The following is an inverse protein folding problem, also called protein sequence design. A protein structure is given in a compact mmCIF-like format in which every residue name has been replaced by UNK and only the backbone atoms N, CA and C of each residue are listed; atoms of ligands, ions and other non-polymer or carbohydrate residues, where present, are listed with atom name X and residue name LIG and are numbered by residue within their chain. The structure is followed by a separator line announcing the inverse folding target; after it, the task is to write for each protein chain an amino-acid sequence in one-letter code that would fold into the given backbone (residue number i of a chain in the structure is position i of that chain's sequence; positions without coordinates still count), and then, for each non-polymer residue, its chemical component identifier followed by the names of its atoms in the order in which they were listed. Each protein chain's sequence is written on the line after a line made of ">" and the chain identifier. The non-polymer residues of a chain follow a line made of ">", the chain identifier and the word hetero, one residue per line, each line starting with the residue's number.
data_IF_365848146168
#
_entry.id   IF_365848146168
#
_cell.length_a   1.000
_cell.length_b   1.000
_cell.length_c   1.000
_cell.angle_alpha   90.00
_cell.angle_beta   90.00
_cell.angle_gamma   90.00
#
_symmetry.space_group_name_H-M   'P 1'
#
loop_
_entity.id
_entity.type
_entity.pdbx_description
1 polymer ?
#
# COMPACT_ATOMS: atom_id res chain seq x y z
N UNK A 1 -9.53 7.66 11.18
CA UNK A 1 -8.15 6.46 11.66
C UNK A 1 -7.89 6.19 10.78
N UNK A 2 -8.50 5.80 9.72
CA UNK A 2 -8.15 4.89 8.11
C UNK A 2 -7.17 5.80 7.13
N UNK A 3 -7.36 7.30 7.09
CA UNK A 3 -6.90 8.31 6.65
C UNK A 3 -5.23 8.05 6.61
N UNK A 4 -5.14 8.23 8.49
CA UNK A 4 -3.73 8.54 8.75
C UNK A 4 -3.32 7.18 8.12
N UNK A 5 -3.76 5.78 8.38
CA UNK A 5 -3.14 4.36 8.35
C UNK A 5 -2.78 4.65 6.99
N UNK A 6 -3.50 4.91 6.16
CA UNK A 6 -3.64 4.98 4.13
C UNK A 6 -2.12 5.74 4.00
N UNK A 7 -2.20 6.96 4.69
CA UNK A 7 -0.86 7.88 4.58
C UNK A 7 0.28 7.09 5.10
N UNK A 8 0.11 6.44 5.76
CA UNK A 8 1.58 5.76 6.99
C UNK A 8 1.61 4.43 5.90
N UNK A 9 0.61 3.46 5.09
CA UNK A 9 0.64 2.49 4.43
C UNK A 9 1.75 2.98 2.95
N UNK A 10 1.30 3.91 2.75
CA UNK A 10 1.70 4.47 1.59
C UNK A 10 3.03 4.89 1.31
N UNK A 11 3.25 5.67 2.45
CA UNK A 11 5.07 5.56 2.89
C UNK A 11 5.64 4.65 3.16
N UNK A 12 5.50 3.52 3.81
CA UNK A 12 5.84 2.45 4.24
C UNK A 12 6.60 1.61 2.92
N UNK A 13 5.19 1.50 2.05
CA UNK A 13 5.50 1.11 0.52
C UNK A 13 6.64 1.90 -0.39
N UNK A 14 6.38 2.89 0.21
CA UNK A 14 6.72 3.92 -0.75
C UNK A 14 8.79 3.60 -0.13
N UNK A 15 9.15 3.59 0.99
CA UNK A 15 10.31 2.76 1.76
C UNK A 15 10.59 1.75 1.50
N UNK A 16 9.80 0.40 0.25
CA UNK A 16 10.30 -0.50 0.33
C UNK A 16 9.37 -1.53 1.55
N UNK A 17 8.51 -1.40 1.99
CA UNK A 17 7.99 -2.65 3.09
C UNK A 17 7.40 -3.53 1.74
N UNK A 18 7.67 -4.85 1.83
CA UNK A 18 6.62 -6.05 1.43
C UNK A 18 5.55 -6.47 1.99
N UNK A 19 5.41 -6.19 3.57
CA UNK A 19 4.28 -6.55 3.93
C UNK A 19 4.12 -5.34 5.07
N UNK A 20 2.35 -5.28 5.34
CA UNK A 20 2.00 -4.42 5.95
C UNK A 20 0.91 -5.08 6.88
N UNK A 21 1.02 -4.76 8.12
CA UNK A 21 -0.20 -5.57 9.00
C UNK A 21 -1.27 -4.19 9.28
N UNK A 22 -2.69 -4.06 8.67
CA UNK A 22 -3.07 -3.29 9.20
C UNK A 22 -4.96 -4.46 9.51
N UNK A 23 -5.90 -3.05 9.99
CA UNK A 23 -7.36 -3.54 10.38
C UNK A 23 -8.34 -3.76 9.49
N UNK A 24 -7.86 -2.70 8.75
CA UNK A 24 -9.09 -2.37 7.11
C UNK A 24 -8.47 -2.94 6.27
N UNK A 25 -8.59 -4.15 6.40
CA UNK A 25 -8.07 -4.69 4.85
C UNK A 25 -8.44 -4.31 3.73
N UNK A 26 -9.80 -4.16 3.47
CA UNK A 26 -10.47 -3.73 2.01
C UNK A 26 -10.03 -2.26 1.63
N UNK A 27 -9.77 -1.27 2.19
CA UNK A 27 -9.38 0.02 1.70
C UNK A 27 -7.79 -0.16 1.86
N UNK A 28 -6.95 -0.64 2.55
CA UNK A 28 -5.73 -0.92 2.55
C UNK A 28 -5.29 -1.44 1.10
N UNK A 29 -5.88 -2.74 1.22
CA UNK A 29 -5.39 -3.22 -0.31
C UNK A 29 -5.31 -2.73 -1.80
N UNK A 30 -6.44 -1.36 -1.84
CA UNK A 30 -6.79 -0.43 -2.91
C UNK A 30 -5.47 0.54 -2.64
N UNK A 31 -4.81 1.09 -1.16
CA UNK A 31 -3.87 1.94 -1.61
C UNK A 31 -2.38 0.62 -1.73
N UNK A 32 -2.38 0.33 -1.23
CA UNK A 32 -1.33 -1.17 -1.43
C UNK A 32 -0.80 -1.52 -2.88
N UNK A 33 -2.20 -1.79 -3.71
CA UNK A 33 -1.96 -1.84 -5.24
C UNK A 33 -1.89 -0.74 -6.05
N UNK A 34 -2.30 0.77 -5.59
CA UNK A 34 -1.92 1.82 -6.16
C UNK A 34 -0.23 2.19 -5.90
N UNK A 35 0.01 2.39 -4.86
CA UNK A 35 1.41 2.94 -4.02
C UNK A 35 2.30 2.01 -4.82
N UNK A 36 1.79 0.48 -5.00
CA UNK A 36 3.21 0.14 -5.67
C UNK A 36 3.07 -0.15 -6.90
N UNK A 37 2.21 0.41 -7.64
CA UNK A 37 2.19 0.17 -9.23
C UNK A 37 2.61 1.40 -8.90
N UNK A 38 2.94 2.54 -8.43
CA UNK A 38 3.31 4.11 -8.51
C UNK A 38 5.13 3.91 -8.40
N UNK A 39 5.26 3.32 -7.13
CA UNK A 39 6.51 2.96 -6.39
C UNK A 39 7.36 2.12 -7.63
N UNK A 40 7.09 1.06 -7.50
CA UNK A 40 7.71 -0.46 -8.03
C UNK A 40 7.53 -0.32 -9.58
N UNK A 41 6.38 0.16 -10.23
CA UNK A 41 6.02 0.10 -11.57
C UNK A 41 4.97 -1.11 -11.68
N UNK A 42 4.53 -0.96 -12.75
CA UNK A 42 3.00 -2.05 -13.13
C UNK A 42 3.95 -2.93 -13.51
N UNK A 43 3.74 -3.96 -12.76
CA UNK A 43 4.26 -6.00 -13.22
C UNK A 43 2.43 -6.35 -13.73
N UNK A 44 2.07 -6.59 -14.45
CA UNK A 44 0.84 -7.31 -14.96
C UNK A 44 0.70 -8.74 -14.30
N UNK A 45 1.01 -9.21 -13.57
CA UNK A 45 2.02 -10.64 -13.08
C UNK A 45 1.24 -11.08 -11.55
N UNK A 46 -0.05 -10.20 -11.44
CA UNK A 46 -0.64 -10.48 -10.12
C UNK A 46 -1.69 -10.42 -10.46
#
# INVERSE_FOLDING_TARGET
>A
RLEGTAATVALAISQGADIVRVHDVREMKKVAVITDAIVRGYNAKT
#
